data_IF_043698394401
#
_entry.id   IF_043698394401
#
_cell.length_a   1.000
_cell.length_b   1.000
_cell.length_c   1.000
_cell.angle_alpha   90.00
_cell.angle_beta   90.00
_cell.angle_gamma   90.00
#
_symmetry.space_group_name_H-M   'P 1'
#
loop_
_entity.id
_entity.type
_entity.pdbx_description
1 polymer ?
#
# COMPACT_ATOMS: atom_id res chain seq x y z
N UNK A 1 -0.98 -21.44 -11.51
CA UNK A 1 -1.54 -21.84 -10.18
C UNK A 1 -1.17 -21.84 -8.77
N UNK A 2 -2.01 -21.24 -7.88
CA UNK A 2 -1.82 -21.95 -6.52
C UNK A 2 -3.04 -22.38 -5.93
N UNK A 3 -2.51 -23.76 -5.49
CA UNK A 3 -2.91 -24.96 -5.18
C UNK A 3 -3.33 -24.64 -3.59
N UNK A 4 -3.31 -23.93 -2.76
CA UNK A 4 -3.32 -23.35 -1.55
C UNK A 4 -3.20 -22.28 -0.90
N UNK A 5 -3.32 -21.87 0.46
CA UNK A 5 -2.06 -20.77 1.38
C UNK A 5 -2.30 -20.94 2.79
N UNK A 6 -1.35 -21.06 3.30
CA UNK A 6 -0.65 -21.24 4.61
C UNK A 6 -1.65 -22.71 5.46
N UNK A 7 -1.48 -23.84 4.50
CA UNK A 7 -2.60 -25.15 5.17
C UNK A 7 -1.10 -25.29 6.14
N UNK A 8 -2.14 -25.79 7.59
CA UNK A 8 -1.71 -26.28 8.50
C UNK A 8 -0.39 -27.90 8.46
N UNK A 9 -1.09 -28.76 6.94
CA UNK A 9 -0.17 -30.02 6.66
C UNK A 9 1.27 -29.50 6.16
N UNK A 10 1.94 -28.27 5.41
CA UNK A 10 2.71 -27.61 4.69
C UNK A 10 4.17 -28.67 5.92
N UNK A 11 3.67 -28.69 7.07
CA UNK A 11 5.23 -29.45 7.73
C UNK A 11 4.94 -30.92 7.49
N UNK A 12 3.84 -31.23 6.91
CA UNK A 12 4.17 -32.93 7.39
C UNK A 12 4.03 -33.76 5.70
N UNK A 13 4.55 -34.67 5.91
CA UNK A 13 4.97 -36.16 4.84
C UNK A 13 3.37 -35.73 4.01
N UNK A 14 2.05 -35.93 4.56
CA UNK A 14 0.96 -35.93 3.97
C UNK A 14 0.59 -34.94 3.53
N UNK A 15 1.11 -33.41 3.62
CA UNK A 15 0.24 -32.85 3.27
C UNK A 15 1.47 -32.49 1.75
N UNK A 16 3.19 -32.84 1.77
CA UNK A 16 3.63 -32.61 0.90
C UNK A 16 3.20 -33.30 -0.37
N UNK A 17 2.76 -34.71 -0.05
CA UNK A 17 1.97 -36.13 -0.95
C UNK A 17 0.79 -35.68 -1.62
N UNK A 18 -0.08 -34.53 -1.45
CA UNK A 18 -1.62 -34.15 -1.25
C UNK A 18 -0.70 -33.25 -2.11
N UNK A 19 -0.14 -32.40 -1.87
CA UNK A 19 0.42 -31.07 -2.80
C UNK A 19 0.86 -31.59 -4.58
N UNK A 20 2.06 -32.66 -3.94
CA UNK A 20 2.64 -33.31 -5.35
C UNK A 20 1.40 -33.65 -6.23
N UNK A 21 0.08 -34.65 -5.93
CA UNK A 21 -0.76 -34.95 -6.54
C UNK A 21 -1.79 -33.76 -7.08
N UNK A 22 -2.05 -32.61 -5.77
CA UNK A 22 -2.49 -31.68 -6.48
C UNK A 22 -1.84 -30.24 -7.91
N UNK A 23 -0.73 -30.51 -7.66
CA UNK A 23 0.17 -30.06 -8.82
C UNK A 23 0.20 -31.31 -9.66
N UNK A 24 0.39 -32.25 -9.77
CA UNK A 24 -0.22 -33.13 -11.15
C UNK A 24 -1.36 -33.03 -12.14
N UNK A 25 -2.14 -32.62 -10.91
CA UNK A 25 -3.61 -32.06 -11.91
C UNK A 25 -3.48 -31.18 -12.38
N UNK A 26 -3.36 -29.87 -11.95
CA UNK A 26 -2.73 -28.68 -12.57
C UNK A 26 -1.96 -29.30 -13.71
N UNK A 27 -1.02 -29.71 -13.92
CA UNK A 27 -0.37 -30.18 -15.01
C UNK A 27 -1.11 -30.82 -16.21
N UNK A 28 -1.83 -32.20 -15.93
CA UNK A 28 -2.69 -32.36 -16.69
C UNK A 28 -3.65 -31.55 -17.12
N UNK A 29 -4.55 -30.72 -16.45
CA UNK A 29 -5.18 -29.91 -17.27
C UNK A 29 -4.26 -28.62 -17.95
N UNK A 30 -3.32 -28.24 -17.57
CA UNK A 30 -2.41 -27.17 -18.54
C UNK A 30 -1.31 -27.03 -17.91
N UNK A 31 -0.24 -27.89 -18.54
CA UNK A 31 1.24 -27.86 -18.48
C UNK A 31 1.94 -26.85 -18.84
N UNK A 32 1.06 -25.45 -19.21
CA UNK A 32 2.06 -24.89 -19.20
C UNK A 32 2.20 -23.58 -18.24
N UNK A 33 1.60 -23.58 -17.41
CA UNK A 33 1.80 -23.10 -15.90
C UNK A 33 2.31 -23.59 -14.83
N UNK A 34 2.97 -22.99 -14.10
CA UNK A 34 3.57 -23.46 -12.71
C UNK A 34 2.65 -23.09 -11.80
N UNK A 35 2.91 -24.14 -11.04
CA UNK A 35 2.13 -24.32 -9.75
C UNK A 35 2.76 -24.04 -8.25
N UNK A 36 2.16 -22.87 -7.76
CA UNK A 36 2.79 -22.39 -6.49
C UNK A 36 2.25 -22.53 -5.18
N UNK A 37 2.05 -22.73 -3.74
CA UNK A 37 1.23 -22.77 -2.38
C UNK A 37 1.98 -21.31 -1.66
N UNK A 38 1.18 -20.84 -1.11
CA UNK A 38 1.86 -19.78 -0.26
C UNK A 38 2.24 -20.38 1.07
N UNK A 39 3.14 -20.76 1.92
CA UNK A 39 3.92 -20.93 3.07
C UNK A 39 4.38 -19.84 3.87
N UNK A 40 3.81 -19.74 5.32
CA UNK A 40 4.04 -18.57 6.03
C UNK A 40 5.35 -19.82 7.28
N UNK A 41 5.33 -21.30 7.29
CA UNK A 41 6.17 -21.71 8.28
C UNK A 41 7.19 -22.73 7.04
N UNK A 42 8.38 -21.72 6.55
CA UNK A 42 9.39 -21.97 5.71
C UNK A 42 10.04 -23.27 6.22
N UNK A 43 10.45 -22.97 7.52
CA UNK A 43 11.42 -24.39 8.08
C UNK A 43 11.03 -25.62 8.15
N UNK A 44 9.18 -25.44 8.13
CA UNK A 44 8.65 -26.44 8.30
C UNK A 44 8.50 -27.29 6.90
N UNK A 45 7.56 -26.93 6.18
CA UNK A 45 8.33 -26.59 4.98
C UNK A 45 9.80 -27.36 3.87
N UNK A 46 9.90 -26.89 3.88
CA UNK A 46 11.43 -26.75 3.60
C UNK A 46 12.04 -28.52 4.46
N UNK A 47 11.81 -28.83 5.47
CA UNK A 47 12.45 -30.13 7.01
C UNK A 47 11.47 -30.84 6.29
N UNK A 48 9.95 -31.35 5.37
CA UNK A 48 8.73 -31.71 5.21
C UNK A 48 8.73 -32.08 3.75
N UNK A 49 10.38 -31.76 2.85
CA UNK A 49 10.12 -31.83 1.63
C UNK A 49 8.96 -30.74 0.77
N UNK A 50 7.93 -30.25 1.74
CA UNK A 50 6.82 -29.66 1.19
C UNK A 50 6.73 -28.75 -0.31
N UNK A 51 8.25 -28.12 0.17
CA UNK A 51 8.43 -26.54 -0.47
C UNK A 51 9.38 -27.02 -2.15
N UNK A 52 10.01 -28.07 -1.75
CA UNK A 52 10.68 -28.54 -2.86
C UNK A 52 9.87 -29.61 -3.76
N UNK A 53 8.51 -29.98 -3.59
CA UNK A 53 7.52 -30.55 -4.65
C UNK A 53 7.08 -29.15 -5.35
N UNK A 54 7.00 -28.03 -5.34
CA UNK A 54 6.09 -27.44 -5.63
C UNK A 54 7.28 -26.65 -6.74
N UNK A 55 6.61 -26.84 -7.89
CA UNK A 55 7.37 -25.76 -9.31
C UNK A 55 7.58 -24.29 -8.58
N UNK A 56 7.28 -23.68 -8.25
CA UNK A 56 7.37 -22.22 -7.19
C UNK A 56 7.32 -22.63 -6.18
N UNK A 57 8.40 -22.40 -4.96
CA UNK A 57 8.21 -22.20 -3.85
C UNK A 57 7.71 -20.32 -3.14
N UNK A 58 6.87 -20.55 -3.01
CA UNK A 58 5.61 -19.87 -2.43
C UNK A 58 5.87 -18.93 -1.14
N UNK A 59 6.63 -18.08 -0.56
CA UNK A 59 6.77 -17.98 0.77
C UNK A 59 5.81 -16.08 0.83
N UNK A 60 5.54 -16.97 2.32
CA UNK A 60 4.60 -15.74 2.85
C UNK A 60 5.46 -14.95 3.88
N UNK A 61 5.55 -13.25 3.77
CA UNK A 61 5.94 -12.76 5.02
C UNK A 61 7.81 -13.08 5.48
N UNK A 62 8.06 -13.91 5.15
CA UNK A 62 9.30 -14.95 5.44
C UNK A 62 10.48 -14.53 4.73
N UNK A 63 10.49 -13.32 4.26
CA UNK A 63 11.78 -12.34 3.13
C UNK A 63 13.25 -13.03 4.33
N UNK A 64 13.22 -12.88 5.42
CA UNK A 64 14.54 -13.03 6.33
C UNK A 64 15.11 -14.47 6.08
N UNK A 65 13.81 -15.73 5.26
CA UNK A 65 14.58 -16.82 5.34
C UNK A 65 15.01 -17.19 3.73
N UNK A 66 14.98 -16.20 2.79
CA UNK A 66 14.90 -16.25 0.99
C UNK A 66 16.14 -16.85 1.33
N UNK A 67 17.53 -16.18 1.99
CA UNK A 67 18.99 -16.74 1.37
C UNK A 67 18.87 -18.29 1.98
N UNK A 68 18.65 -18.65 3.06
CA UNK A 68 18.51 -19.74 4.03
C UNK A 68 17.64 -21.11 3.33
N UNK A 69 17.05 -20.58 2.48
CA UNK A 69 15.77 -21.38 2.06
C UNK A 69 16.51 -21.87 0.29
N UNK A 70 17.16 -21.04 -0.19
CA UNK A 70 17.12 -21.29 -1.62
C UNK A 70 17.87 -22.45 -2.22
N UNK A 71 18.97 -22.60 -1.05
CA UNK A 71 20.02 -24.03 -1.28
C UNK A 71 18.90 -25.15 -1.73
N UNK A 72 18.17 -25.10 -0.27
CA UNK A 72 17.08 -25.91 -0.59
C UNK A 72 16.29 -26.45 -1.70
N UNK A 73 15.89 -24.89 -2.50
CA UNK A 73 15.00 -25.71 -3.04
C UNK A 73 15.59 -25.88 -4.60
N UNK A 74 15.15 -27.62 -5.23
CA UNK A 74 15.63 -27.79 -6.45
C UNK A 74 15.49 -26.68 -7.54
N UNK A 75 14.97 -25.84 -7.86
CA UNK A 75 14.36 -24.90 -9.11
C UNK A 75 15.41 -24.00 -8.58
N UNK A 76 15.67 -23.49 -7.52
CA UNK A 76 16.66 -22.30 -7.74
C UNK A 76 15.69 -20.94 -7.44
N UNK A 77 14.71 -20.79 -7.54
CA UNK A 77 14.33 -19.67 -7.44
C UNK A 77 13.11 -19.82 -6.61
N UNK A 78 12.13 -18.78 -6.24
CA UNK A 78 11.08 -18.77 -5.10
C UNK A 78 10.51 -17.07 -5.26
N UNK A 79 9.08 -17.81 -4.91
CA UNK A 79 7.97 -16.38 -4.96
C UNK A 79 7.50 -15.97 -3.65
N UNK A 80 7.75 -14.32 -3.27
CA UNK A 80 6.85 -13.66 -2.63
C UNK A 80 5.48 -13.38 -2.82
N UNK A 81 4.94 -14.83 -2.22
CA UNK A 81 3.37 -15.72 -2.38
C UNK A 81 2.45 -14.70 -1.77
N UNK A 82 2.76 -14.09 -0.26
CA UNK A 82 2.58 -12.32 -0.15
C UNK A 82 3.40 -11.99 0.95
N UNK A 83 3.48 -11.00 0.55
CA UNK A 83 4.33 -9.34 1.32
C UNK A 83 3.66 -8.56 1.67
N UNK A 84 4.36 -7.75 2.73
CA UNK A 84 4.23 -6.38 3.00
C UNK A 84 2.85 -6.00 4.05
N UNK A 85 2.12 -6.64 4.35
CA UNK A 85 1.13 -6.49 5.12
C UNK A 85 1.41 -5.55 6.62
N UNK A 86 1.42 -4.28 5.44
CA UNK A 86 1.44 -3.10 5.93
C UNK A 86 0.67 -2.26 5.96
N UNK A 87 0.06 -1.32 7.08
CA UNK A 87 -1.48 -0.98 7.14
C UNK A 87 -1.42 0.42 7.59
N UNK A 88 -2.42 0.98 6.97
CA UNK A 88 -3.08 2.41 6.63
C UNK A 88 -4.34 2.86 6.67
N UNK A 89 -4.66 3.90 7.21
CA UNK A 89 -6.06 4.40 6.45
C UNK A 89 -5.64 5.80 5.71
N UNK A 90 -6.63 5.72 4.72
CA UNK A 90 -6.58 6.85 3.47
C UNK A 90 -6.53 8.15 4.10
N UNK A 91 -5.89 9.17 4.45
CA UNK A 91 -6.11 10.92 4.79
C UNK A 91 -5.79 10.57 5.62
N UNK A 92 -5.41 9.71 6.59
CA UNK A 92 -5.24 9.98 8.21
C UNK A 92 -3.84 10.43 8.82
N UNK A 93 -3.73 10.88 8.97
CA UNK A 93 -2.22 11.32 9.71
C UNK A 93 -1.55 11.83 11.15
N UNK A 94 -0.95 10.80 11.94
CA UNK A 94 -0.74 10.96 13.07
C UNK A 94 0.11 11.87 13.19
N UNK A 95 0.36 12.50 14.00
CA UNK A 95 1.97 13.20 15.04
C UNK A 95 2.19 12.81 16.33
N UNK A 96 3.58 12.83 16.52
CA UNK A 96 4.91 12.17 15.70
C UNK A 96 4.83 11.48 15.15
N UNK A 97 5.31 11.45 13.43
CA UNK A 97 5.03 9.98 12.42
C UNK A 97 6.58 9.46 13.31
N UNK A 98 6.32 8.07 13.18
CA UNK A 98 7.05 6.53 13.98
C UNK A 98 6.97 5.49 13.11
N UNK A 99 7.85 5.02 12.49
CA UNK A 99 7.98 3.61 12.36
C UNK A 99 7.96 2.26 13.25
N UNK A 100 6.91 1.79 13.39
CA UNK A 100 6.67 1.05 14.62
C UNK A 100 5.69 -0.39 14.01
N UNK A 101 5.55 -1.58 14.67
CA UNK A 101 4.27 -2.52 14.53
C UNK A 101 3.13 -1.78 14.94
N UNK A 102 2.22 -2.11 13.84
CA UNK A 102 0.82 -1.25 13.92
C UNK A 102 0.67 -1.82 15.74
N UNK A 103 -0.67 -1.02 16.17
CA UNK A 103 -1.20 -0.89 17.44
C UNK A 103 -2.12 -0.43 17.77
N UNK A 104 -3.22 -0.56 18.13
CA UNK A 104 -4.48 0.18 18.58
C UNK A 104 -4.59 1.46 18.93
N UNK A 105 -5.18 2.50 18.28
CA UNK A 105 -4.81 3.96 18.55
C UNK A 105 -6.83 4.22 18.82
N UNK A 106 -6.91 4.82 19.77
CA UNK A 106 -8.59 5.55 20.32
C UNK A 106 -9.49 5.80 19.17
N UNK A 107 -8.84 6.34 17.89
CA UNK A 107 -9.70 6.44 16.73
C UNK A 107 -10.25 5.38 16.07
N UNK A 108 -9.43 4.40 16.36
CA UNK A 108 -9.93 3.41 15.13
C UNK A 108 -9.11 2.95 13.77
N UNK A 109 -7.66 4.28 13.44
CA UNK A 109 -7.57 4.47 12.59
C UNK A 109 -5.65 4.25 12.21
N UNK A 110 -5.16 4.27 11.51
CA UNK A 110 -3.63 3.73 11.31
C UNK A 110 -3.21 5.00 10.45
N UNK A 111 -1.70 5.31 10.93
CA UNK A 111 -1.30 6.66 10.08
C UNK A 111 -1.09 5.96 8.94
N UNK A 112 -1.52 7.01 7.87
CA UNK A 112 -1.62 7.07 6.43
C UNK A 112 -0.24 7.56 5.64
N UNK A 113 1.07 7.74 6.43
CA UNK A 113 2.03 7.72 6.41
C UNK A 113 3.15 6.55 5.96
N UNK A 114 2.53 5.39 5.91
CA UNK A 114 2.65 4.00 5.06
C UNK A 114 4.10 3.50 6.61
N UNK A 115 3.83 3.70 7.88
CA UNK A 115 5.27 3.47 8.46
C UNK A 115 4.81 2.46 9.78
N UNK A 116 4.25 2.20 9.29
CA UNK A 116 3.04 0.89 10.35
C UNK A 116 2.91 -0.62 9.91
N UNK A 117 3.42 -1.55 10.45
CA UNK A 117 3.63 -2.83 9.55
C UNK A 117 2.59 -4.01 10.98
N UNK A 118 2.15 -5.21 10.60
CA UNK A 118 2.01 -6.37 11.21
C UNK A 118 3.39 -6.84 11.79
N UNK A 119 2.77 -6.99 12.95
CA UNK A 119 4.19 -8.03 13.54
C UNK A 119 4.41 -9.11 12.64
N UNK A 120 3.68 -10.10 11.90
CA UNK A 120 4.33 -10.94 11.22
C UNK A 120 5.20 -10.41 10.05
N UNK A 121 5.28 -9.59 9.91
CA UNK A 121 5.48 -8.63 8.29
C UNK A 121 6.48 -7.52 8.53
N UNK A 122 6.44 -7.06 7.15
CA UNK A 122 7.34 -5.87 7.45
C UNK A 122 7.18 -4.84 6.62
N UNK A 123 7.70 -4.08 6.49
CA UNK A 123 7.14 -2.61 5.36
C UNK A 123 7.57 -3.03 4.07
N UNK A 124 7.19 -2.28 2.93
CA UNK A 124 6.93 -2.50 1.08
C UNK A 124 8.84 -2.80 0.92
N UNK A 125 9.27 -1.82 1.73
CA UNK A 125 10.93 -1.69 1.29
C UNK A 125 12.02 -2.83 1.41
N UNK A 126 11.61 -4.13 2.26
CA UNK A 126 12.32 -5.04 2.58
C UNK A 126 12.15 -5.98 1.41
N UNK A 127 10.96 -5.95 1.30
CA UNK A 127 10.13 -6.65 -0.15
C UNK A 127 10.38 -6.14 -1.50
N UNK A 128 10.88 -5.09 -1.78
CA UNK A 128 11.47 -4.36 -2.96
C UNK A 128 12.58 -4.93 -2.53
N UNK A 129 13.71 -4.67 -2.04
CA UNK A 129 15.06 -4.58 -2.04
C UNK A 129 15.31 -6.26 -2.14
N UNK A 130 14.33 -7.59 -1.69
CA UNK A 130 14.69 -8.78 -2.07
C UNK A 130 14.54 -9.16 -3.22
N UNK A 131 13.53 -8.54 -3.99
CA UNK A 131 13.41 -8.58 -5.27
C UNK A 131 14.41 -7.90 -6.19
N UNK A 132 15.06 -6.48 -6.07
CA UNK A 132 16.18 -5.90 -6.54
C UNK A 132 17.48 -6.44 -6.17
N UNK A 133 17.31 -7.28 -5.40
CA UNK A 133 18.92 -7.23 -4.92
C UNK A 133 19.19 -8.86 -4.62
N UNK A 134 18.15 -9.78 -5.06
CA UNK A 134 18.41 -11.43 -4.98
C UNK A 134 17.93 -11.82 -6.08
N UNK A 135 18.83 -12.25 -7.12
CA UNK A 135 18.51 -12.74 -8.38
C UNK A 135 17.75 -14.00 -8.63
N UNK A 136 17.57 -14.70 -7.48
CA UNK A 136 16.89 -15.99 -7.29
C UNK A 136 15.07 -16.00 -6.97
N UNK A 137 15.00 -14.21 -6.96
CA UNK A 137 13.51 -13.90 -6.55
C UNK A 137 12.71 -13.64 -7.81
N UNK A 138 11.64 -14.34 -7.88
CA UNK A 138 10.96 -13.89 -9.21
C UNK A 138 9.88 -13.11 -9.29
N UNK A 139 9.19 -12.61 -8.19
CA UNK A 139 8.42 -11.51 -8.33
C UNK A 139 7.68 -11.73 -6.50
N UNK A 140 6.96 -10.61 -6.68
CA UNK A 140 5.94 -10.67 -5.17
C UNK A 140 4.71 -10.34 -5.35
N UNK A 141 3.91 -10.97 -4.77
CA UNK A 141 1.99 -10.49 -4.85
C UNK A 141 1.96 -9.63 -3.25
N UNK A 142 1.68 -8.74 -3.35
CA UNK A 142 1.34 -7.60 -2.00
C UNK A 142 -0.21 -8.27 -1.33
N UNK A 143 0.05 -8.65 -0.16
CA UNK A 143 -1.08 -8.33 1.10
C UNK A 143 -1.41 -7.12 1.13
N UNK A 144 -2.37 -6.24 1.07
CA UNK A 144 -3.15 -6.74 -0.56
C UNK A 144 -3.36 -5.79 -1.22
N UNK A 145 -4.43 -5.48 -2.32
CA UNK A 145 -4.62 -4.52 -3.26
C UNK A 145 -5.76 -3.58 -2.95
N UNK A 146 -6.41 -4.39 -2.30
CA UNK A 146 -7.95 -3.55 -1.66
C UNK A 146 -7.81 -3.76 -0.25
N UNK A 147 -8.64 -2.90 0.31
CA UNK A 147 -9.12 -3.10 2.11
C UNK A 147 -10.46 -4.29 1.40
N UNK A 148 -10.94 -4.81 2.45
CA UNK A 148 -12.09 -5.53 2.46
C UNK A 148 -12.66 -5.83 3.57
N UNK A 149 -13.56 -6.25 3.86
CA UNK A 149 -14.59 -6.43 4.96
C UNK A 149 -13.83 -7.59 5.66
N UNK A 150 -13.78 -7.69 6.84
CA UNK A 150 -13.16 -8.80 7.66
C UNK A 150 -11.62 -7.99 8.47
N UNK A 151 -10.92 -8.94 8.66
CA UNK A 151 -9.65 -8.58 9.37
C UNK A 151 -8.94 -7.74 9.95
N UNK A 152 -9.71 -6.75 10.60
CA UNK A 152 -9.56 -5.24 10.50
C UNK A 152 -7.98 -5.43 11.89
N UNK A 153 -7.16 -5.65 11.56
CA UNK A 153 -5.90 -6.04 11.95
C UNK A 153 -5.11 -4.13 12.14
N UNK A 154 -4.70 -3.60 12.94
CA UNK A 154 -4.56 -4.07 14.28
C UNK A 154 -5.83 -3.88 15.56
N UNK A 155 -7.12 -3.39 15.26
CA UNK A 155 -8.29 -3.63 15.83
C UNK A 155 -8.83 -5.26 15.46
N UNK A 156 -8.42 -6.38 15.86
CA UNK A 156 -9.28 -7.88 16.04
C UNK A 156 -10.44 -7.47 16.89
N UNK A 157 -10.41 -6.84 17.58
CA UNK A 157 -11.65 -6.90 18.95
C UNK A 157 -11.90 -5.46 19.27
N UNK A 158 -11.92 -4.26 18.36
CA UNK A 158 -12.31 -2.88 18.24
C UNK A 158 -13.48 -2.84 17.18
N UNK A 159 -14.56 -2.55 17.87
CA UNK A 159 -15.91 -2.17 17.06
C UNK A 159 -15.98 -0.71 17.25
N UNK A 160 -15.85 0.10 16.00
CA UNK A 160 -16.89 -0.67 14.85
C UNK A 160 -15.61 -0.75 13.73
N UNK A 161 -14.19 -0.59 13.89
CA UNK A 161 -13.28 -1.36 12.97
C UNK A 161 -13.97 -2.83 12.25
N UNK A 162 -14.14 -2.46 11.15
CA UNK A 162 -14.89 -3.83 10.25
C UNK A 162 -13.99 -4.40 9.20
N UNK A 163 -12.93 -3.12 8.29
CA UNK A 163 -12.98 -3.63 7.24
C UNK A 163 -11.10 -3.57 7.58
N UNK A 164 -10.19 -4.47 7.19
CA UNK A 164 -8.72 -4.45 6.80
C UNK A 164 -8.23 -3.28 6.54
N UNK A 165 -7.04 -2.99 7.19
CA UNK A 165 -6.09 -1.51 6.71
C UNK A 165 -4.86 -2.01 5.91
N UNK A 166 -4.99 -3.58 5.11
CA UNK A 166 -4.27 -4.06 4.54
C UNK A 166 -3.76 -3.13 3.06
N UNK A 167 -4.99 -2.40 2.35
CA UNK A 167 -5.43 -2.25 1.16
C UNK A 167 -4.09 -1.22 0.64
N UNK A 168 -3.80 -1.64 -0.43
CA UNK A 168 -2.80 -0.27 -1.44
C UNK A 168 -4.21 0.63 -1.80
N UNK A 169 -5.26 0.32 -2.24
CA UNK A 169 -6.96 0.91 -2.22
C UNK A 169 -7.63 0.92 -1.21
N UNK A 170 -8.49 1.63 -0.14
CA UNK A 170 -9.70 1.45 0.35
C UNK A 170 -10.32 1.02 -0.13
N UNK A 171 -11.45 0.87 1.18
CA UNK A 171 -12.59 -0.01 0.57
C UNK A 171 -13.53 0.69 -0.41
N UNK A 172 -13.59 1.55 -0.65
CA UNK A 172 -14.02 2.93 -1.85
C UNK A 172 -13.97 2.63 -3.17
N UNK A 173 -12.34 1.89 -2.75
CA UNK A 173 -11.24 1.58 -3.97
C UNK A 173 -10.44 2.74 -4.27
N UNK A 174 -10.60 4.00 -3.42
CA UNK A 174 -9.66 4.95 -3.54
C UNK A 174 -8.17 4.98 -3.10
N UNK A 175 -7.45 5.42 -3.92
CA UNK A 175 -5.72 5.02 -3.84
C UNK A 175 -5.51 5.67 -2.41
N UNK A 176 -4.70 4.80 -1.60
CA UNK A 176 -3.76 5.30 -0.04
C UNK A 176 -2.44 5.93 -0.80
N UNK A 177 -2.07 6.48 -0.33
CA UNK A 177 -0.40 6.98 -0.36
C UNK A 177 0.02 5.92 -0.83
N UNK A 178 0.36 4.58 -0.13
CA UNK A 178 0.99 3.40 -0.67
C UNK A 178 1.49 2.82 -1.92
N UNK A 179 -0.59 3.35 -2.60
CA UNK A 179 -0.96 3.10 -3.93
C UNK A 179 0.45 3.97 -4.69
N UNK A 180 1.22 5.01 -4.32
CA UNK A 180 1.73 5.71 -4.56
C UNK A 180 2.93 5.56 -4.98
N UNK A 181 3.50 4.52 -3.52
CA UNK A 181 4.66 4.02 -3.16
C UNK A 181 4.96 2.69 -4.37
N UNK A 182 4.42 2.36 -4.19
CA UNK A 182 4.29 0.79 -5.45
C UNK A 182 4.15 1.34 -7.22
N UNK A 183 3.44 1.96 -7.14
CA UNK A 183 3.25 2.80 -8.45
C UNK A 183 4.49 3.59 -8.74
N UNK A 184 5.79 3.87 -7.81
CA UNK A 184 7.12 4.83 -8.04
C UNK A 184 8.35 3.44 -8.00
N UNK A 185 7.70 2.40 -7.75
CA UNK A 185 9.00 1.13 -7.89
C UNK A 185 8.47 -0.05 -9.35
N UNK A 186 7.22 0.18 -9.21
CA UNK A 186 6.54 -1.42 -10.65
C UNK A 186 5.76 -0.95 -11.52
N UNK A 187 5.47 1.10 -11.56
CA UNK A 187 5.17 1.06 -12.79
C UNK A 187 6.21 1.73 -14.03
N UNK A 188 7.02 1.15 -15.02
CA UNK A 188 7.71 1.76 -16.27
C UNK A 188 7.06 2.36 -17.19
N UNK A 189 5.74 2.71 -17.05
CA UNK A 189 5.31 2.77 -18.29
C UNK A 189 4.87 4.65 -18.13
N UNK A 190 4.64 5.23 -16.97
CA UNK A 190 4.61 6.21 -16.81
C UNK A 190 5.53 6.89 -15.28
N UNK A 191 5.88 7.86 -15.16
CA UNK A 191 6.34 8.37 -13.82
C UNK A 191 5.06 8.84 -12.86
N UNK A 192 5.85 8.72 -11.61
CA UNK A 192 5.07 9.15 -10.27
C UNK A 192 5.67 10.32 -9.74
N UNK A 193 5.11 11.08 -9.17
CA UNK A 193 5.63 11.93 -7.94
C UNK A 193 4.24 12.27 -7.23
N UNK A 194 4.12 12.07 -6.25
CA UNK A 194 3.14 11.79 -5.06
C UNK A 194 3.72 12.62 -3.93
N UNK A 195 2.77 13.68 -3.44
CA UNK A 195 3.08 14.25 -2.29
C UNK A 195 2.42 13.89 -0.83
N UNK A 196 2.92 13.97 -0.11
CA UNK A 196 2.22 12.85 1.29
C UNK A 196 2.81 14.58 2.99
N UNK A 197 2.04 14.84 3.42
CA UNK A 197 0.18 14.20 3.93
C UNK A 197 -0.42 15.60 2.75
N UNK A 198 -1.61 16.10 2.45
CA UNK A 198 -2.69 16.64 2.51
C UNK A 198 -1.92 18.13 3.28
N UNK A 199 -2.24 19.47 2.86
CA UNK A 199 -1.90 20.70 3.68
C UNK A 199 -2.68 21.70 4.02
N UNK A 200 -3.69 21.02 4.96
CA UNK A 200 -4.84 21.65 5.46
C UNK A 200 -4.88 21.11 7.09
N UNK A 201 -4.09 21.99 8.06
CA UNK A 201 -4.08 21.78 9.16
C UNK A 201 -4.34 22.68 10.03
N UNK A 202 -5.28 23.12 10.15
CA UNK A 202 -5.95 24.03 11.26
C UNK A 202 -5.74 23.75 12.53
N UNK A 203 -4.77 24.75 13.30
CA UNK A 203 -4.65 24.65 14.62
C UNK A 203 -3.29 24.11 14.89
N UNK A 204 -2.42 23.32 13.62
CA UNK A 204 -0.89 22.92 13.37
C UNK A 204 0.36 23.89 13.14
N UNK A 205 -0.30 25.26 13.02
CA UNK A 205 1.11 25.94 13.08
C UNK A 205 2.16 25.98 13.18
N UNK A 206 2.84 25.91 12.52
CA UNK A 206 4.45 25.67 12.77
C UNK A 206 4.82 24.67 14.15
N UNK A 207 4.10 24.00 14.06
CA UNK A 207 4.08 22.14 14.34
C UNK A 207 5.03 21.46 13.51
N UNK A 208 6.17 20.83 14.22
CA UNK A 208 6.47 19.93 12.85
C UNK A 208 5.52 18.88 12.02
N UNK A 209 5.25 18.68 10.84
CA UNK A 209 4.60 17.85 9.99
C UNK A 209 5.28 17.53 9.14
N UNK A 210 6.32 16.26 8.95
CA UNK A 210 6.80 15.84 8.04
C UNK A 210 6.10 15.36 6.70
N UNK A 211 6.95 15.86 5.39
CA UNK A 211 6.75 15.39 4.45
C UNK A 211 7.70 14.67 3.65
N UNK A 212 6.49 13.28 3.14
CA UNK A 212 7.59 12.74 2.25
C UNK A 212 7.02 12.75 0.79
N UNK A 213 7.77 12.12 -0.37
CA UNK A 213 7.76 11.87 -1.57
C UNK A 213 7.67 10.59 -1.63
N UNK A 214 6.75 9.86 -2.74
CA UNK A 214 6.99 8.62 -3.24
C UNK A 214 7.17 9.26 -5.04
N UNK A 215 8.14 8.71 -4.98
CA UNK A 215 8.57 9.11 -7.36
C UNK A 215 9.34 7.82 -7.41
N UNK A 216 9.52 7.78 -8.66
CA UNK A 216 10.66 7.11 -9.36
C UNK A 216 11.87 8.10 -9.54
N UNK A 217 11.74 9.06 -9.72
CA UNK A 217 12.63 9.87 -9.46
C UNK A 217 13.71 9.74 -8.57
N UNK A 218 15.03 10.27 -8.90
CA UNK A 218 15.95 9.91 -8.34
C UNK A 218 15.92 10.95 -6.83
N UNK A 219 15.74 12.37 -7.52
CA UNK A 219 16.20 13.42 -6.46
C UNK A 219 14.89 14.20 -6.20
N UNK A 220 14.58 14.94 -5.39
CA UNK A 220 13.28 16.00 -5.13
C UNK A 220 13.49 17.20 -4.22
N UNK A 221 13.37 18.55 -4.47
CA UNK A 221 13.24 19.46 -3.69
C UNK A 221 12.18 19.45 -3.22
N UNK A 222 11.67 19.97 -1.90
CA UNK A 222 10.62 20.59 -1.17
C UNK A 222 10.45 21.99 -0.51
N UNK A 223 9.14 22.42 -1.15
CA UNK A 223 9.45 23.99 -1.06
C UNK A 223 7.83 24.57 -0.41
N UNK A 224 8.05 25.53 1.18
CA UNK A 224 6.91 25.25 1.65
C UNK A 224 6.53 27.23 1.54
N UNK A 225 5.41 27.49 0.65
CA UNK A 225 5.13 28.78 0.06
C UNK A 225 6.61 29.51 -0.28
N UNK A 226 6.67 28.60 -1.08
CA UNK A 226 8.08 29.09 -2.10
C UNK A 226 9.20 28.96 -1.28
N UNK A 227 9.34 29.07 -0.73
CA UNK A 227 10.63 29.01 0.52
C UNK A 227 11.22 27.00 0.21
N UNK A 228 12.78 27.40 -0.15
CA UNK A 228 13.37 25.55 0.24
C UNK A 228 13.52 25.06 1.16
N UNK A 229 13.08 23.84 1.52
CA UNK A 229 13.21 23.22 2.48
C UNK A 229 14.06 21.72 2.59
N UNK A 230 15.01 22.34 1.24
CA UNK A 230 16.17 21.39 0.96
C UNK A 230 15.62 20.26 0.02
N UNK A 231 17.25 20.04 -0.51
CA UNK A 231 17.24 18.72 -1.91
C UNK A 231 17.15 17.03 -0.96
N UNK A 232 16.09 16.57 -1.26
CA UNK A 232 16.32 14.91 -1.33
C UNK A 232 17.04 14.14 -2.33
N UNK A 233 17.76 13.13 -2.04
CA UNK A 233 17.96 12.16 -2.61
C UNK A 233 17.51 10.80 -2.41
N UNK A 234 17.27 9.74 -3.05
CA UNK A 234 17.08 8.47 -2.66
C UNK A 234 18.07 7.64 -2.27
N UNK A 235 18.71 6.82 -0.98
CA UNK A 235 19.84 5.82 -1.11
C UNK A 235 19.86 4.89 -1.63
N UNK A 236 20.47 4.87 -3.03
CA UNK A 236 20.93 3.35 -3.79
C UNK A 236 22.25 2.78 -2.98
N UNK A 237 22.89 3.23 -2.16
CA UNK A 237 23.82 2.50 -1.55
C UNK A 237 22.75 1.19 -0.51
N UNK A 238 21.73 1.76 0.42
CA UNK A 238 21.13 0.62 0.77
C UNK A 238 21.15 -0.53 0.07
N UNK A 239 21.60 -1.75 0.80
CA UNK A 239 20.89 -3.04 0.36
C UNK A 239 19.91 -3.92 1.44
N UNK A 240 19.79 -4.60 0.48
CA UNK A 240 18.46 -5.61 1.25
C UNK A 240 19.37 -7.05 2.15
N UNK A 241 20.83 -6.79 2.74
CA UNK A 241 21.51 -7.69 3.18
C UNK A 241 20.99 -7.53 4.56
N UNK A 242 21.29 -8.60 5.46
CA UNK A 242 21.07 -8.21 6.41
C UNK A 242 19.84 -8.99 7.67
N UNK A 243 19.69 -8.86 8.45
CA UNK A 243 18.37 -9.30 9.42
C UNK A 243 17.55 -8.35 8.70
N UNK A 244 16.53 -9.60 8.08
CA UNK A 244 15.25 -8.80 8.05
C UNK A 244 14.36 -8.48 8.67
N UNK A 245 14.76 -8.55 10.01
CA UNK A 245 13.70 -8.53 10.99
C UNK A 245 13.78 -7.34 10.73
N UNK A 246 12.78 -6.69 11.09
CA UNK A 246 12.37 -4.86 10.81
C UNK A 246 12.09 -4.35 12.05
N UNK A 247 13.30 -3.68 12.34
CA UNK A 247 12.92 -2.77 13.85
C UNK A 247 13.03 -1.54 13.13
N UNK A 248 12.24 -0.88 14.08
CA UNK A 248 12.27 0.56 13.71
C UNK A 248 12.81 1.74 12.78
N UNK A 249 14.35 1.34 13.86
CA UNK A 249 15.29 1.89 13.42
C UNK A 249 16.02 1.46 11.41
N UNK A 250 15.67 0.24 11.86
CA UNK A 250 15.88 -0.54 10.17
C UNK A 250 14.62 0.09 9.32
N UNK A 251 14.11 -0.01 9.43
CA UNK A 251 12.66 0.46 8.57
C UNK A 251 13.13 1.78 7.95
N UNK A 252 12.87 2.56 9.36
CA UNK A 252 13.65 3.84 8.81
C UNK A 252 14.72 4.15 8.15
N UNK A 253 15.64 3.61 7.93
CA UNK A 253 16.85 3.44 7.14
C UNK A 253 16.73 2.81 5.60
N UNK A 254 16.50 1.53 5.80
CA UNK A 254 15.99 1.09 4.30
C UNK A 254 14.64 2.22 3.63
N UNK A 255 13.91 2.84 4.21
CA UNK A 255 12.45 3.70 3.35
C UNK A 255 13.52 4.76 3.03
N UNK A 256 14.48 5.01 3.10
CA UNK A 256 15.50 5.71 2.16
C UNK A 256 15.65 6.02 1.06
N UNK A 257 15.99 4.43 0.73
CA UNK A 257 15.83 3.85 -0.65
C UNK A 257 14.97 4.12 -1.19
N UNK A 258 13.67 4.41 -1.02
CA UNK A 258 12.67 4.41 -2.03
C UNK A 258 11.67 5.84 -2.02
N UNK A 259 11.91 6.13 -0.45
CA UNK A 259 11.03 7.37 -0.16
C UNK A 259 12.08 8.84 -0.10
N UNK A 260 11.71 9.89 -0.35
CA UNK A 260 12.19 11.03 -0.06
C UNK A 260 11.49 11.64 1.21
N UNK A 261 12.32 11.85 1.84
CA UNK A 261 11.42 12.50 3.45
C UNK A 261 12.27 13.67 4.38
N UNK A 262 11.56 14.83 4.39
CA UNK A 262 11.44 15.91 4.98
C UNK A 262 11.02 15.84 6.49
N UNK A 263 11.15 15.37 7.54
CA UNK A 263 11.05 15.01 8.84
C UNK A 263 10.41 16.34 9.87
N UNK A 264 11.32 17.55 9.03
CA UNK A 264 11.39 18.72 10.40
C UNK A 264 10.56 19.88 9.71
N UNK A 265 9.77 19.51 8.81
CA UNK A 265 9.09 20.67 8.22
C UNK A 265 7.83 21.25 9.23
N UNK A 266 8.22 22.20 9.29
CA UNK A 266 6.80 23.34 10.15
C UNK A 266 5.18 23.42 9.57
N UNK A 267 4.45 23.37 9.72
CA UNK A 267 3.22 23.68 8.73
C UNK A 267 2.91 25.19 8.89
N UNK A 268 3.13 25.51 7.77
CA UNK A 268 2.47 27.06 7.81
C UNK A 268 1.50 27.06 6.35
N UNK A 269 0.37 27.11 6.85
CA UNK A 269 -0.47 27.18 5.89
C UNK A 269 -0.55 28.23 4.51
N UNK A 270 -0.86 27.93 3.08
CA UNK A 270 -0.48 28.34 1.78
C UNK A 270 -0.22 26.74 0.84
N UNK A 271 1.16 26.91 0.04
CA UNK A 271 1.17 26.32 -0.39
C UNK A 271 2.82 25.41 -0.01
N UNK A 272 2.57 24.04 -0.58
CA UNK A 272 3.24 23.10 -0.52
C UNK A 272 3.79 22.14 -1.41
N UNK A 273 4.45 23.03 -2.01
CA UNK A 273 5.73 22.18 -3.27
C UNK A 273 6.61 21.76 -3.11
N UNK A 274 6.55 20.80 -4.55
CA UNK A 274 7.89 19.76 -4.86
C UNK A 274 8.34 19.56 -5.99
N UNK A 275 9.30 19.37 -6.44
CA UNK A 275 10.04 19.39 -7.75
C UNK A 275 10.96 18.61 -7.88
N UNK A 276 10.82 17.62 -8.83
CA UNK A 276 11.35 16.14 -9.00
C UNK A 276 12.53 16.51 -10.28
N UNK A 277 13.84 15.80 -9.85
CA UNK A 277 14.67 15.63 -10.72
C UNK A 277 14.68 15.01 -11.48
N UNK A 278 15.85 15.05 -12.88
CA UNK A 278 15.93 13.70 -13.55
C UNK A 278 17.56 13.50 -13.10
N UNK A 279 17.97 12.24 -13.69
CA UNK A 279 19.01 11.85 -13.44
C UNK A 279 20.71 12.58 -13.77
N UNK A 280 20.27 13.47 -14.83
CA UNK A 280 21.02 15.15 -15.54
C UNK A 280 20.81 15.92 -14.25
N UNK A 281 20.00 16.08 -12.97
CA UNK A 281 19.48 17.02 -12.20
C UNK A 281 18.92 18.39 -12.91
N UNK A 282 18.00 17.78 -13.99
CA UNK A 282 17.54 18.94 -13.92
C UNK A 282 15.76 18.72 -13.64
N UNK A 283 15.07 19.85 -13.75
CA UNK A 283 13.43 19.70 -13.10
C UNK A 283 12.79 18.79 -14.13
N UNK A 284 12.13 17.66 -13.67
CA UNK A 284 11.23 17.03 -14.86
C UNK A 284 9.78 16.62 -14.48
N UNK A 285 9.63 16.97 -13.06
CA UNK A 285 7.98 16.91 -12.70
C UNK A 285 7.93 17.98 -11.35
N UNK A 286 6.45 18.21 -11.31
CA UNK A 286 6.42 18.88 -9.99
C UNK A 286 4.81 18.50 -9.42
N UNK A 287 4.88 19.08 -8.09
CA UNK A 287 3.33 18.89 -7.83
C UNK A 287 2.94 19.59 -6.65
N UNK A 288 1.85 20.53 -5.93
CA UNK A 288 1.38 20.95 -5.76
C UNK A 288 0.14 20.92 -4.74
N UNK A 289 0.37 20.85 -3.64
CA UNK A 289 -0.76 20.97 -2.82
C UNK A 289 -1.28 22.31 -1.99
N UNK A 290 -2.54 22.70 -1.46
CA UNK A 290 -2.36 23.91 -1.12
C UNK A 290 -3.34 23.89 -0.02
N UNK A 291 -3.14 24.74 1.41
CA UNK A 291 -4.38 24.84 2.24
C UNK A 291 -5.90 24.93 1.56
N UNK A 292 -6.83 24.42 2.04
CA UNK A 292 -7.88 24.55 1.39
C UNK A 292 -8.51 25.33 2.48
N UNK A 293 -9.44 26.03 2.07
CA UNK A 293 -10.52 27.35 2.57
C UNK A 293 -11.39 26.50 3.23
N UNK A 294 -12.34 27.24 3.51
CA UNK A 294 -14.17 27.13 4.07
C UNK A 294 -14.76 26.17 2.62
N UNK A 295 -15.27 24.98 2.74
CA UNK A 295 -16.35 24.39 2.21
C UNK A 295 -17.32 25.22 1.38
N UNK A 296 -17.21 25.35 -0.07
CA UNK A 296 -17.40 26.38 -1.08
C UNK A 296 -19.08 25.32 -1.91
N UNK A 297 -18.06 24.14 -2.34
CA UNK A 297 -19.09 23.42 -3.48
C UNK A 297 -18.84 21.84 -2.89
N UNK A 298 -19.53 21.05 -3.79
CA UNK A 298 -19.06 19.57 -4.37
C UNK A 298 -18.67 19.51 -5.47
N UNK A 299 -17.78 18.84 -5.94
CA UNK A 299 -17.06 18.51 -6.89
C UNK A 299 -17.47 16.76 -7.36
N UNK A 300 -18.16 17.02 -8.24
CA UNK A 300 -18.30 15.19 -8.56
C UNK A 300 -16.93 14.93 -9.98
N UNK A 301 -16.52 13.60 -10.15
CA UNK A 301 -15.90 13.30 -10.94
C UNK A 301 -16.09 11.87 -10.91
N UNK A 302 -16.45 11.36 -12.32
CA UNK A 302 -16.90 10.15 -13.02
C UNK A 302 -15.95 9.55 -13.37
N UNK A 303 -15.43 8.34 -13.06
CA UNK A 303 -14.73 7.52 -13.81
C UNK A 303 -15.01 7.41 -15.55
N UNK A 304 -16.25 7.43 -15.95
CA UNK A 304 -16.37 7.36 -17.38
C UNK A 304 -18.09 8.42 -17.61
N UNK A 305 -18.36 8.70 -18.83
CA UNK A 305 -19.33 9.65 -19.57
C UNK A 305 -20.39 8.61 -19.65
N UNK A 306 -20.09 7.60 -20.01
CA UNK A 306 -21.27 6.89 -20.83
C UNK A 306 -21.10 5.54 -20.12
N UNK A 307 -22.51 4.69 -19.91
CA UNK A 307 -22.62 3.61 -20.02
C UNK A 307 -23.35 2.81 -20.56
N UNK A 308 -23.62 1.21 -20.71
CA UNK A 308 -24.23 0.42 -21.70
C UNK A 308 -25.53 0.12 -20.96
N UNK A 309 -26.68 0.26 -21.74
CA UNK A 309 -28.08 0.18 -21.20
C UNK A 309 -28.15 -1.79 -21.09
N UNK A 310 -27.71 -2.72 -20.70
CA UNK A 310 -27.28 -3.92 -20.04
C UNK A 310 -27.89 -4.08 -19.10
N UNK A 311 -28.02 -3.03 -17.78
CA UNK A 311 -28.31 -3.57 -16.46
C UNK A 311 -27.21 -4.03 -15.32
N UNK A 312 -26.35 -3.83 -16.04
CA UNK A 312 -24.64 -4.35 -15.74
C UNK A 312 -24.07 -3.70 -15.33
N UNK A 313 -23.90 -2.57 -16.50
CA UNK A 313 -22.38 -1.29 -16.33
C UNK A 313 -22.60 -0.28 -15.13
N UNK A 314 -21.35 -0.50 -14.98
CA UNK A 314 -21.55 0.89 -13.48
C UNK A 314 -20.55 2.24 -13.84
N UNK A 315 -20.91 3.22 -13.62
CA UNK A 315 -19.94 4.47 -13.36
C UNK A 315 -19.85 4.73 -11.98
N UNK A 316 -18.56 4.73 -11.15
CA UNK A 316 -18.16 5.30 -10.45
C UNK A 316 -17.72 6.88 -10.40
N UNK A 317 -18.65 7.42 -9.37
CA UNK A 317 -18.47 8.90 -9.25
C UNK A 317 -17.87 9.45 -8.06
N UNK A 318 -16.47 9.48 -8.11
CA UNK A 318 -15.94 10.32 -6.82
C UNK A 318 -16.55 11.76 -5.78
N UNK A 319 -17.34 11.52 -5.22
CA UNK A 319 -17.64 12.96 -4.69
C UNK A 319 -16.48 13.51 -3.51
N UNK A 320 -16.04 15.06 -3.47
CA UNK A 320 -15.19 15.95 -2.75
C UNK A 320 -16.08 17.06 -2.21
N UNK A 321 -15.90 17.74 -1.26
CA UNK A 321 -15.89 19.33 -0.89
C UNK A 321 -14.54 20.01 -1.44
N UNK A 322 -14.92 20.83 -1.88
CA UNK A 322 -13.69 21.83 -2.34
C UNK A 322 -14.21 23.43 -1.73
N UNK A 323 -13.08 24.08 -1.49
CA UNK A 323 -13.97 25.80 -0.86
C UNK A 323 -13.66 26.35 -2.63
N UNK A 324 -13.53 27.63 -2.02
CA UNK A 324 -13.56 28.70 -3.54
C UNK A 324 -13.13 28.94 -4.40
N UNK A 325 -11.75 28.24 -4.57
CA UNK A 325 -10.78 28.11 -5.18
C UNK A 325 -10.75 27.03 -5.99
N UNK A 326 -11.52 26.14 -5.58
CA UNK A 326 -11.64 24.63 -5.95
C UNK A 326 -10.65 23.68 -5.60
N UNK A 327 -9.90 24.34 -4.32
CA UNK A 327 -9.15 23.07 -3.40
C UNK A 327 -10.05 22.04 -2.41
N UNK A 328 -9.67 20.61 -2.79
CA UNK A 328 -10.16 19.62 -2.17
C UNK A 328 -9.97 19.86 -0.48
N UNK A 329 -11.24 19.56 0.03
CA UNK A 329 -10.96 19.80 1.78
C UNK A 329 -10.74 18.28 2.24
N UNK A 330 -9.66 17.77 2.37
CA UNK A 330 -9.24 16.45 2.81
C UNK A 330 -9.96 15.66 4.15
N UNK A 331 -10.02 17.29 5.23
CA UNK A 331 -10.99 16.43 6.57
C UNK A 331 -12.59 16.87 6.46
N UNK A 332 -12.81 17.20 5.68
CA UNK A 332 -14.73 17.32 5.72
C UNK A 332 -15.29 15.93 6.15
N UNK A 333 -16.09 16.24 7.01
CA UNK A 333 -16.64 15.39 7.37
C UNK A 333 -18.27 15.24 7.40
N UNK A 334 -18.96 16.09 6.21
CA UNK A 334 -20.04 16.65 6.25
C UNK A 334 -21.24 15.46 5.55
N UNK A 335 -22.27 16.03 5.97
CA UNK A 335 -23.09 14.62 5.49
C UNK A 335 -23.67 14.41 3.86
N UNK A 336 -23.74 13.87 2.96
CA UNK A 336 -24.06 13.55 1.66
C UNK A 336 -25.44 12.88 1.42
N UNK A 337 -25.97 13.58 0.91
CA UNK A 337 -27.58 12.92 0.03
C UNK A 337 -27.13 12.79 -1.44
N UNK A 338 -27.53 11.70 -1.71
CA UNK A 338 -27.06 11.28 -3.04
C UNK A 338 -28.79 11.44 -3.99
N UNK A 339 -28.78 12.01 -4.95
CA UNK A 339 -30.04 11.55 -5.96
C UNK A 339 -29.84 11.55 -7.32
N UNK A 340 -30.16 10.16 -7.98
CA UNK A 340 -30.07 9.67 -9.14
C UNK A 340 -31.36 10.33 -9.84
N UNK A 341 -31.31 11.19 -10.82
CA UNK A 341 -32.51 11.13 -11.69
C UNK A 341 -32.49 10.57 -13.46
N UNK A 342 -33.00 10.19 -14.12
CA UNK A 342 -32.65 9.82 -15.49
C UNK A 342 -33.00 8.43 -15.64
N UNK A 343 -31.97 7.76 -16.55
CA UNK A 343 -31.88 5.91 -17.03
C UNK A 343 -31.15 5.56 -16.14
N UNK A 344 -30.10 6.08 -15.51
CA UNK A 344 -29.39 5.48 -14.37
C UNK A 344 -29.95 4.97 -13.00
N UNK A 345 -29.61 4.40 -12.35
CA UNK A 345 -30.40 4.36 -10.43
C UNK A 345 -29.24 4.17 -9.89
N UNK A 346 -29.05 4.94 -8.31
CA UNK A 346 -27.87 4.21 -7.43
C UNK A 346 -27.85 2.85 -6.99
N UNK A 347 -26.58 2.23 -6.75
CA UNK A 347 -26.29 1.86 -6.81
C UNK A 347 -25.74 1.28 -5.04
N UNK A 348 -24.36 2.09 -4.51
CA UNK A 348 -24.06 2.46 -3.65
C UNK A 348 -23.04 4.01 -3.43
N UNK A 349 -22.64 3.84 -1.89
CA UNK A 349 -22.27 4.92 -1.78
C UNK A 349 -21.11 4.00 -0.38
N UNK A 350 -20.34 4.29 -0.29
CA UNK A 350 -18.97 4.01 0.55
C UNK A 350 -18.19 5.26 0.69
N UNK A 351 -17.58 5.43 1.91
CA UNK A 351 -16.03 7.09 2.25
C UNK A 351 -14.83 6.18 2.54
N UNK A 352 -14.99 4.51 2.45
CA UNK A 352 -13.73 4.05 2.65
C UNK A 352 -13.29 4.01 4.20
N UNK A 353 -13.70 4.64 4.52
CA UNK A 353 -13.57 4.20 6.54
C UNK A 353 -13.75 2.92 7.21
N UNK A 354 -12.62 2.27 7.75
CA UNK A 354 -12.72 1.11 8.30
C UNK A 354 -13.57 0.96 9.29
N UNK A 355 -14.24 2.87 10.00
CA UNK A 355 -14.83 2.07 11.10
C UNK A 355 -16.51 2.67 10.85
N UNK A 356 -16.74 2.80 9.47
CA UNK A 356 -17.98 3.33 9.00
C UNK A 356 -18.50 2.08 9.55
N UNK A 357 -20.49 2.35 9.82
CA UNK A 357 -21.08 1.50 10.05
C UNK A 357 -22.02 1.51 9.26
N UNK A 358 -21.82 2.93 7.93
CA UNK A 358 -23.54 3.31 6.73
C UNK A 358 -23.40 1.91 6.35
N UNK A 359 -24.80 2.16 5.68
CA UNK A 359 -24.81 0.60 4.76
C UNK A 359 -25.35 1.46 3.28
N UNK A 360 -24.18 0.58 2.89
CA UNK A 360 -23.48 0.93 1.14
C UNK A 360 -24.95 1.52 0.36
N UNK A 361 -26.03 0.77 0.64
CA UNK A 361 -27.01 0.78 -0.74
C UNK A 361 -28.06 2.23 -0.47
N UNK A 362 -27.83 2.70 0.82
CA UNK A 362 -28.59 4.06 1.16
C UNK A 362 -28.09 5.00 0.68
N UNK A 363 -29.03 5.69 0.12
CA UNK A 363 -28.06 7.20 -0.86
C UNK A 363 -28.10 8.53 0.54
#
# INVERSE_FOLDING_TARGET
YSIGNEIPEQGSREGRDIAGRLQDICHRYDSTRPVTQGMDRVDAALKSGFAQVMDIAGFNYRVHKYDGAISQLPKGFLLGSETASTVSSRGVYKFPVRFKVASEEADGQVNGYDTEWCSWSNLPEVDFMAMEDKSYTIGQFVWTGYDYLGEPTPYDNYWPSRSSYFGILDLAGLPKDRYYLYRSVWNTQEHTLHLLPHWTWPGRERQVTPVFVYTDYPEAELFVNGKSQGRRQKDKTLRGDGPLVSTPELAAERAKRYRLMWNDVKYEPGELRVVAYDASGRPAAEQTVRTAGRAAAIKLKADRSTLHADGADLSYITVSLVDKNGTELPTATDYIEVEVRGAGTFKAICNGDATSVEVFTEP
#
